data_IF_921335255346
#
_entry.id   IF_921335255346
#
_cell.length_a   1.000
_cell.length_b   1.000
_cell.length_c   1.000
_cell.angle_alpha   90.00
_cell.angle_beta   90.00
_cell.angle_gamma   90.00
#
_symmetry.space_group_name_H-M   'P 1'
#
loop_
_entity.id
_entity.type
_entity.pdbx_description
1 polymer ?
#
# COMPACT_ATOMS: atom_id res chain seq x y z
N UNK A 1 3.00 -82.16 1.47
CA UNK A 1 3.03 -81.17 2.71
C UNK A 1 4.52 -80.18 2.81
N UNK A 2 4.44 -79.37 3.29
CA UNK A 2 4.79 -78.25 3.66
C UNK A 2 5.10 -77.47 2.26
N UNK A 3 4.94 -76.18 2.59
CA UNK A 3 4.88 -75.38 3.81
C UNK A 3 4.98 -73.68 3.58
N UNK A 4 4.05 -73.37 3.73
CA UNK A 4 4.08 -71.40 3.61
C UNK A 4 5.24 -71.03 4.71
N UNK A 5 5.93 -70.25 3.64
CA UNK A 5 6.34 -68.71 4.34
C UNK A 5 6.05 -67.20 4.24
N UNK A 6 5.14 -66.82 4.45
CA UNK A 6 5.36 -65.67 4.19
C UNK A 6 6.04 -64.34 4.77
N UNK A 7 6.96 -63.90 4.28
CA UNK A 7 8.17 -62.93 4.92
C UNK A 7 7.67 -61.70 4.82
N UNK A 8 7.26 -61.88 6.51
CA UNK A 8 6.60 -60.70 6.97
C UNK A 8 7.44 -59.53 7.19
N UNK A 9 7.80 -59.10 6.61
CA UNK A 9 8.49 -57.80 6.79
C UNK A 9 8.38 -56.71 8.12
N UNK A 10 8.84 -56.61 9.16
CA UNK A 10 8.37 -55.93 10.45
C UNK A 10 9.05 -54.50 10.07
N UNK A 11 7.95 -53.78 9.85
CA UNK A 11 8.11 -51.94 10.51
C UNK A 11 8.84 -52.16 11.84
N UNK A 12 10.04 -52.11 11.73
CA UNK A 12 10.19 -51.70 13.24
C UNK A 12 9.91 -50.42 13.36
N UNK A 13 8.93 -50.04 14.40
CA UNK A 13 8.24 -48.95 14.98
C UNK A 13 8.92 -48.90 15.78
N UNK A 14 10.03 -47.22 15.05
CA UNK A 14 10.97 -46.49 15.98
C UNK A 14 10.12 -46.09 17.21
N UNK A 15 11.06 -46.17 18.13
CA UNK A 15 9.81 -45.22 19.05
C UNK A 15 9.50 -44.10 19.49
N UNK A 16 8.40 -44.02 19.49
CA UNK A 16 8.00 -42.19 19.09
C UNK A 16 9.03 -41.74 20.80
N UNK A 17 9.66 -40.61 20.64
CA UNK A 17 10.56 -40.04 21.95
C UNK A 17 9.60 -39.74 22.67
N UNK A 18 8.99 -40.42 23.29
CA UNK A 18 8.22 -39.05 25.01
C UNK A 18 9.28 -38.36 25.30
N UNK A 19 8.30 -36.78 25.37
CA UNK A 19 9.30 -36.30 25.65
C UNK A 19 9.65 -36.19 27.13
N UNK A 20 10.37 -36.99 27.62
CA UNK A 20 11.07 -36.81 28.95
C UNK A 20 11.30 -36.08 29.91
N UNK A 21 9.91 -35.37 30.28
CA UNK A 21 9.68 -34.02 31.89
C UNK A 21 11.16 -34.32 32.47
N UNK A 22 12.45 -33.71 32.28
CA UNK A 22 13.72 -33.76 33.25
C UNK A 22 13.69 -33.35 34.23
N UNK A 23 12.41 -32.07 34.80
CA UNK A 23 11.99 -31.92 35.93
C UNK A 23 12.91 -30.73 36.11
N UNK A 24 13.24 -29.90 34.52
CA UNK A 24 14.06 -29.23 34.95
C UNK A 24 14.24 -27.57 35.06
N UNK A 25 14.10 -27.41 36.73
CA UNK A 25 13.45 -25.55 36.84
C UNK A 25 14.33 -25.05 36.62
N UNK A 26 13.60 -24.38 35.13
CA UNK A 26 14.32 -22.98 34.49
C UNK A 26 13.88 -22.15 35.26
N UNK A 27 14.49 -21.01 36.20
CA UNK A 27 14.74 -19.66 36.57
C UNK A 27 14.49 -18.90 35.54
N UNK A 28 13.30 -17.61 35.57
CA UNK A 28 13.09 -16.71 34.44
C UNK A 28 14.47 -15.83 34.66
N UNK A 29 15.05 -15.71 33.31
CA UNK A 29 16.13 -14.84 33.10
C UNK A 29 15.96 -13.62 32.90
N UNK A 30 14.95 -13.25 32.38
CA UNK A 30 13.97 -12.00 32.45
C UNK A 30 12.54 -11.90 33.33
N UNK A 31 12.34 -10.97 33.73
CA UNK A 31 10.82 -10.89 34.16
C UNK A 31 10.18 -9.56 33.37
N UNK A 32 8.71 -9.86 32.68
CA UNK A 32 8.31 -8.77 31.91
C UNK A 32 7.14 -8.48 33.01
N UNK A 33 7.03 -7.04 32.15
CA UNK A 33 5.52 -6.32 32.68
C UNK A 33 4.57 -6.55 31.59
N UNK A 34 3.80 -6.75 32.10
CA UNK A 34 2.20 -6.59 31.26
C UNK A 34 2.11 -4.99 30.69
N UNK A 35 2.47 -4.99 29.04
CA UNK A 35 1.88 -3.55 28.57
C UNK A 35 0.96 -3.75 27.59
N UNK A 36 -0.34 -2.93 28.13
CA UNK A 36 -1.23 -2.42 27.67
C UNK A 36 -0.76 -2.46 25.74
N UNK A 37 -1.25 -3.15 24.95
CA UNK A 37 -1.05 -3.39 23.17
C UNK A 37 -1.94 -2.94 22.63
N UNK A 38 -1.91 -1.48 22.09
CA UNK A 38 -3.05 -0.72 20.60
C UNK A 38 -3.01 -0.94 19.64
N UNK A 39 -4.00 -1.69 19.08
CA UNK A 39 -3.94 -2.01 17.27
C UNK A 39 -3.40 -1.11 16.70
N UNK A 40 -3.74 0.17 16.52
CA UNK A 40 -3.70 1.30 15.76
C UNK A 40 -5.19 1.38 14.95
N UNK A 41 -5.74 0.70 15.17
CA UNK A 41 -7.17 0.13 14.11
C UNK A 41 -8.46 0.81 14.89
N UNK A 42 -8.09 1.77 16.27
CA UNK A 42 -9.49 2.09 17.51
C UNK A 42 -9.96 3.19 16.44
N UNK A 43 -9.53 4.29 16.19
CA UNK A 43 -10.63 4.94 14.89
C UNK A 43 -11.08 4.96 13.94
N UNK A 44 -11.21 3.25 13.83
CA UNK A 44 -11.44 3.12 12.50
C UNK A 44 -12.51 2.21 12.15
N UNK A 45 -13.35 2.19 11.55
CA UNK A 45 -14.73 1.09 11.18
C UNK A 45 -14.18 0.16 10.12
N UNK A 46 -14.47 -1.44 10.62
CA UNK A 46 -14.34 -2.04 9.45
C UNK A 46 -15.75 -2.38 8.41
N UNK A 47 -15.21 -1.86 7.11
CA UNK A 47 -16.73 -2.09 5.72
C UNK A 47 -16.32 -3.25 5.78
N UNK A 48 -15.38 -4.22 5.58
CA UNK A 48 -14.97 -5.57 5.17
C UNK A 48 -13.85 -6.27 6.07
N UNK A 49 -14.76 -7.64 6.13
CA UNK A 49 -13.66 -8.59 6.95
C UNK A 49 -13.85 -9.69 6.58
N UNK A 50 -12.91 -10.46 6.10
CA UNK A 50 -12.90 -11.79 5.02
C UNK A 50 -11.39 -12.62 5.65
N UNK A 51 -11.25 -13.82 5.15
CA UNK A 51 -10.42 -14.75 5.32
C UNK A 51 -9.84 -14.78 3.95
N UNK A 52 -8.67 -14.60 3.87
CA UNK A 52 -7.55 -14.80 2.67
C UNK A 52 -6.24 -15.32 2.97
N UNK A 53 -5.81 -15.19 1.54
CA UNK A 53 -3.98 -15.51 1.65
C UNK A 53 -3.53 -14.69 0.52
N UNK A 54 -2.93 -13.99 0.93
CA UNK A 54 -2.24 -13.09 0.51
C UNK A 54 -0.59 -13.31 -0.40
N UNK A 55 -0.41 -12.83 -1.44
CA UNK A 55 0.97 -13.10 -2.41
C UNK A 55 1.34 -11.90 -2.54
N UNK A 56 2.66 -11.70 -2.37
CA UNK A 56 3.80 -10.60 -3.54
C UNK A 56 3.94 -11.18 -4.61
N UNK A 57 4.61 -10.44 -5.55
CA UNK A 57 4.77 -10.88 -6.99
C UNK A 57 6.29 -10.43 -6.89
N UNK A 58 7.26 -11.15 -7.00
CA UNK A 58 8.97 -11.21 -6.71
C UNK A 58 9.42 -10.73 -8.12
N UNK A 59 9.64 -9.63 -8.30
CA UNK A 59 9.98 -8.88 -9.54
C UNK A 59 11.46 -9.75 -9.97
N UNK A 60 12.43 -10.07 -9.24
CA UNK A 60 13.43 -10.55 -9.68
C UNK A 60 13.43 -11.99 -9.76
N UNK A 61 13.05 -12.89 -9.30
CA UNK A 61 12.69 -14.12 -9.47
C UNK A 61 11.33 -14.42 -10.28
N UNK A 62 10.66 -13.10 -11.08
CA UNK A 62 9.27 -13.19 -11.89
C UNK A 62 8.46 -14.41 -11.25
N UNK A 63 7.82 -14.47 -10.27
CA UNK A 63 7.10 -15.58 -9.17
C UNK A 63 6.43 -14.83 -8.56
N UNK A 64 5.55 -15.94 -8.10
CA UNK A 64 4.47 -15.26 -6.78
C UNK A 64 5.05 -15.68 -5.57
N UNK A 65 5.43 -15.16 -4.44
CA UNK A 65 5.89 -15.61 -2.88
C UNK A 65 4.31 -15.52 -1.88
N UNK A 66 4.45 -16.27 -1.28
CA UNK A 66 3.36 -16.08 -0.17
C UNK A 66 3.60 -15.08 0.78
N UNK A 67 2.74 -13.98 1.03
CA UNK A 67 3.41 -13.12 2.01
C UNK A 67 2.39 -13.05 3.50
N UNK A 68 1.21 -13.54 3.29
CA UNK A 68 0.56 -14.22 4.62
C UNK A 68 -0.41 -14.77 4.71
N UNK A 69 -1.17 -15.33 5.50
CA UNK A 69 -2.58 -15.95 5.40
C UNK A 69 -3.38 -16.10 6.69
N UNK A 70 -4.49 -14.81 6.52
CA UNK A 70 -5.32 -14.45 7.46
C UNK A 70 -6.29 -14.02 7.32
N UNK A 71 -6.58 -12.56 7.82
CA UNK A 71 -7.69 -12.01 7.66
C UNK A 71 -7.37 -10.52 7.14
N UNK A 72 -7.95 -10.26 6.19
CA UNK A 72 -8.08 -8.70 5.33
C UNK A 72 -8.99 -8.13 5.69
N UNK A 73 -9.13 -6.98 6.28
CA UNK A 73 -9.99 -5.57 6.41
C UNK A 73 -9.82 -4.44 5.14
N UNK A 74 -11.19 -4.00 5.33
CA UNK A 74 -10.80 -2.27 4.67
C UNK A 74 -11.06 -1.79 5.64
N UNK A 75 -10.81 -0.47 6.47
CA UNK A 75 -10.59 -0.31 7.35
C UNK A 75 -10.99 1.61 7.29
N UNK A 76 -11.97 2.36 7.16
CA UNK A 76 -12.58 3.71 6.99
C UNK A 76 -12.19 4.56 8.45
N UNK A 77 -10.96 5.34 8.41
CA UNK A 77 -11.20 6.03 9.28
C UNK A 77 -12.19 7.34 9.69
N UNK A 78 -12.37 7.53 11.01
CA UNK A 78 -14.14 7.85 11.20
C UNK A 78 -13.95 9.71 10.68
N UNK A 79 -12.78 10.26 11.22
CA UNK A 79 -12.87 12.15 11.01
C UNK A 79 -12.42 11.87 9.78
N UNK A 80 -11.05 11.51 9.08
CA UNK A 80 -10.79 11.98 8.26
C UNK A 80 -11.52 10.97 6.44
N UNK A 81 -12.24 10.01 6.64
CA UNK A 81 -13.10 9.22 5.71
C UNK A 81 -12.64 8.72 4.87
N UNK A 82 -11.01 8.36 4.95
CA UNK A 82 -10.07 7.74 4.39
C UNK A 82 -10.15 5.93 4.50
N UNK A 83 -9.98 5.34 3.59
CA UNK A 83 -9.85 3.86 3.67
C UNK A 83 -8.61 3.26 3.60
N UNK A 84 -8.47 2.36 4.26
CA UNK A 84 -7.00 1.46 3.77
C UNK A 84 -7.15 -0.09 4.07
N UNK A 85 -6.61 -0.82 3.39
CA UNK A 85 -6.51 -1.95 3.29
C UNK A 85 -6.15 -2.46 4.24
N UNK A 86 -6.05 -3.51 5.69
CA UNK A 86 -5.34 -3.83 6.38
C UNK A 86 -5.43 -5.62 6.73
N UNK A 87 -4.20 -6.09 6.56
CA UNK A 87 -3.99 -7.79 6.78
C UNK A 87 -3.34 -7.81 7.38
N UNK A 88 -3.77 -8.73 8.34
CA UNK A 88 -2.43 -9.36 9.63
C UNK A 88 -2.98 -10.82 9.17
N UNK A 89 -2.19 -11.68 9.43
CA UNK A 89 -1.23 -13.25 9.48
C UNK A 89 -1.81 -13.72 10.88
N UNK A 90 -2.54 -15.13 10.63
CA UNK A 90 -3.05 -15.82 11.85
C UNK A 90 -2.14 -16.06 12.65
N UNK A 91 -2.48 -16.65 13.59
CA UNK A 91 -1.67 -16.49 15.04
C UNK A 91 -0.50 -15.64 15.38
N UNK A 92 0.20 -15.08 14.11
CA UNK A 92 1.16 -14.26 14.53
C UNK A 92 1.04 -12.43 15.13
N UNK A 93 -0.08 -12.52 14.41
CA UNK A 93 -1.09 -10.88 14.30
C UNK A 93 0.25 -10.34 13.49
N UNK A 94 0.96 -10.52 12.93
CA UNK A 94 1.84 -9.65 12.19
C UNK A 94 0.86 -9.13 10.91
N UNK A 95 1.34 -7.62 10.54
CA UNK A 95 0.98 -7.62 9.77
C UNK A 95 1.45 -7.86 8.26
N UNK A 96 0.86 -8.12 7.33
CA UNK A 96 1.39 -8.80 6.02
C UNK A 96 0.59 -7.64 4.74
N UNK A 97 -0.10 -6.59 4.69
CA UNK A 97 -0.47 -5.19 3.72
C UNK A 97 -1.18 -4.68 4.70
N UNK A 98 -0.59 -3.41 4.54
CA UNK A 98 -1.08 -1.94 4.86
C UNK A 98 -0.51 -0.82 4.04
N UNK A 99 -1.85 -0.51 3.78
CA UNK A 99 -1.97 0.75 2.51
C UNK A 99 -3.53 1.36 2.55
N UNK A 100 -3.36 2.78 2.11
CA UNK A 100 -4.47 3.19 1.48
C UNK A 100 -5.23 2.69 -0.43
N UNK A 101 -6.33 2.44 -0.18
CA UNK A 101 -7.12 2.48 -0.96
C UNK A 101 -7.41 4.00 -1.78
N UNK A 102 -6.48 4.35 -3.36
CA UNK A 102 -6.24 5.49 -3.66
C UNK A 102 -7.76 4.82 -4.81
N UNK A 103 -7.72 6.11 -5.14
CA UNK A 103 -8.50 6.44 -6.45
C UNK A 103 -7.94 6.64 -7.92
N UNK A 104 -6.68 5.80 -7.52
CA UNK A 104 -6.25 5.21 -8.75
C UNK A 104 -6.02 3.95 -8.87
N UNK A 105 -5.90 3.43 -8.39
CA UNK A 105 -6.01 1.68 -8.07
C UNK A 105 -6.95 1.01 -8.88
N UNK A 106 -6.74 -0.25 -9.23
CA UNK A 106 -7.84 -1.02 -10.11
C UNK A 106 -7.68 -2.34 -9.52
N UNK A 107 -8.45 -3.13 -9.26
CA UNK A 107 -8.19 -4.59 -8.94
C UNK A 107 -9.25 -5.37 -10.19
N UNK A 108 -8.40 -6.65 -10.36
CA UNK A 108 -8.62 -6.97 -11.44
C UNK A 108 -8.85 -8.66 -11.05
N UNK A 109 -9.89 -9.06 -12.04
CA UNK A 109 -9.62 -10.80 -11.74
C UNK A 109 -8.29 -11.41 -12.01
N UNK A 110 -8.21 -12.59 -11.07
CA UNK A 110 -6.65 -13.41 -11.85
C UNK A 110 -6.86 -14.49 -12.61
N UNK A 111 -6.16 -14.31 -14.01
CA UNK A 111 -6.42 -15.46 -15.21
C UNK A 111 -5.81 -16.52 -14.52
N UNK A 112 -6.65 -17.56 -14.92
CA UNK A 112 -7.19 -19.10 -14.49
C UNK A 112 -7.41 -18.73 -12.35
N UNK A 113 -7.59 -17.85 -12.00
CA UNK A 113 -8.28 -18.36 -10.84
C UNK A 113 -9.46 -17.15 -10.77
N UNK A 114 -10.72 -17.92 -10.18
CA UNK A 114 -11.88 -17.00 -10.01
C UNK A 114 -12.37 -16.41 -8.73
N UNK A 115 -11.29 -17.45 -7.74
CA UNK A 115 -11.34 -17.30 -6.12
C UNK A 115 -10.25 -16.17 -6.12
N UNK A 116 -9.38 -15.80 -6.98
CA UNK A 116 -8.03 -14.51 -6.97
C UNK A 116 -8.04 -13.12 -7.45
N UNK A 117 -7.64 -12.08 -7.00
CA UNK A 117 -7.73 -10.82 -7.95
C UNK A 117 -6.21 -10.34 -7.49
N UNK A 118 -5.98 -9.26 -8.28
CA UNK A 118 -4.82 -8.90 -8.44
C UNK A 118 -5.16 -7.12 -8.39
N UNK A 119 -4.17 -6.66 -7.36
CA UNK A 119 -3.75 -5.18 -7.77
C UNK A 119 -2.61 -4.64 -7.59
N UNK A 120 -2.09 -3.48 -7.47
CA UNK A 120 -0.68 -2.53 -7.22
C UNK A 120 -0.96 -1.31 -6.46
N UNK A 121 -0.04 -1.23 -4.88
CA UNK A 121 -0.28 -0.54 -4.07
C UNK A 121 1.56 -0.33 -3.48
N UNK A 122 1.55 0.74 -3.01
CA UNK A 122 2.55 1.42 -2.31
C UNK A 122 2.17 1.07 -0.68
N UNK A 123 2.63 -0.36 -0.21
CA UNK A 123 2.73 -0.70 0.75
C UNK A 123 3.34 -0.81 2.08
N UNK A 124 3.00 -0.68 3.07
CA UNK A 124 3.56 -0.35 4.49
C UNK A 124 3.48 -1.42 5.65
N UNK A 125 3.44 -2.34 4.95
CA UNK A 125 3.80 -3.69 6.23
C UNK A 125 4.89 -4.06 6.52
N UNK A 126 6.15 -3.71 5.90
CA UNK A 126 7.45 -4.01 6.68
C UNK A 126 7.63 -2.82 7.41
N UNK A 127 7.28 -1.64 7.35
CA UNK A 127 7.77 -0.02 8.33
C UNK A 127 8.58 0.56 6.65
N UNK A 128 8.40 0.26 5.76
CA UNK A 128 8.79 1.19 4.54
C UNK A 128 7.75 1.07 3.99
N UNK A 129 7.82 2.59 3.03
CA UNK A 129 6.89 2.34 1.62
C UNK A 129 7.60 1.41 0.02
N UNK A 130 6.51 0.88 -0.09
CA UNK A 130 7.06 -0.34 -1.30
C UNK A 130 5.92 -0.47 -2.22
N UNK A 131 6.02 -0.23 -3.76
CA UNK A 131 5.83 -0.66 -4.47
C UNK A 131 5.16 -1.83 -5.17
N UNK A 132 4.30 -2.81 -4.30
CA UNK A 132 3.96 -4.14 -4.69
C UNK A 132 3.37 -4.49 -5.63
N UNK A 133 3.11 -5.33 -6.38
CA UNK A 133 2.00 -6.30 -6.96
C UNK A 133 1.39 -7.11 -6.18
N UNK A 134 0.17 -6.78 -5.63
CA UNK A 134 0.03 -8.21 -4.99
C UNK A 134 -1.26 -9.02 -5.28
N UNK A 135 -1.73 -10.64 -5.45
CA UNK A 135 -2.49 -11.15 -5.60
C UNK A 135 -2.99 -12.04 -4.50
N UNK A 136 -4.69 -11.85 -4.03
CA UNK A 136 -4.96 -12.49 -2.86
C UNK A 136 -5.70 -13.56 -3.39
N UNK A 137 -5.85 -14.11 -2.52
CA UNK A 137 -7.08 -15.82 -2.46
C UNK A 137 -7.93 -15.68 -2.16
N UNK A 138 -9.08 -15.79 -1.69
CA UNK A 138 -10.40 -16.33 -0.90
C UNK A 138 -11.07 -17.93 -1.15
N UNK A 139 -11.65 -18.27 -0.08
CA UNK A 139 -12.09 -19.49 -0.19
C UNK A 139 -13.40 -19.73 -0.92
N UNK A 140 -13.87 -18.65 -1.20
CA UNK A 140 -15.16 -18.82 -2.50
C UNK A 140 -14.99 -17.58 -3.24
N UNK A 141 -15.85 -17.63 -4.45
CA UNK A 141 -16.12 -16.75 -5.27
C UNK A 141 -16.75 -15.48 -5.07
N UNK A 142 -17.69 -16.09 -4.23
CA UNK A 142 -18.47 -14.49 -3.62
C UNK A 142 -17.50 -13.79 -2.75
N UNK A 143 -16.60 -14.26 -1.96
CA UNK A 143 -15.88 -13.85 -1.17
C UNK A 143 -14.86 -12.70 -1.86
N UNK A 144 -14.43 -13.48 -3.19
CA UNK A 144 -13.65 -12.68 -3.84
C UNK A 144 -13.96 -11.28 -5.03
N UNK A 145 -15.59 -11.64 -5.37
CA UNK A 145 -16.28 -10.64 -5.98
C UNK A 145 -16.66 -9.10 -4.79
N UNK A 146 -17.08 -9.75 -3.68
CA UNK A 146 -17.38 -9.06 -2.68
C UNK A 146 -16.08 -7.95 -2.19
N UNK A 147 -14.76 -8.54 -2.18
CA UNK A 147 -13.77 -7.59 -1.94
C UNK A 147 -13.75 -7.03 -3.11
N UNK A 148 -13.63 -7.76 -4.83
CA UNK A 148 -13.49 -6.31 -5.58
C UNK A 148 -14.58 -5.09 -5.65
N UNK A 149 -15.49 -5.39 -5.67
CA UNK A 149 -16.66 -4.85 -5.31
C UNK A 149 -16.60 -3.67 -4.31
N UNK A 150 -16.58 -4.08 -3.41
CA UNK A 150 -16.08 -3.17 -2.16
C UNK A 150 -14.42 -2.39 -2.22
N UNK A 151 -13.79 -2.63 -2.83
CA UNK A 151 -12.48 -1.98 -3.46
C UNK A 151 -12.79 -1.00 -4.59
N UNK A 152 -13.72 -1.27 -5.33
CA UNK A 152 -14.11 -0.46 -6.44
C UNK A 152 -14.92 0.64 -5.59
N UNK A 153 -15.84 0.09 -5.21
CA UNK A 153 -16.64 1.28 -4.14
C UNK A 153 -15.78 2.20 -3.02
N UNK A 154 -14.97 1.77 -2.66
CA UNK A 154 -14.51 2.62 -2.04
C UNK A 154 -13.07 3.64 -2.37
N UNK A 155 -12.52 3.33 -3.88
CA UNK A 155 -11.54 4.13 -4.58
C UNK A 155 -12.40 4.73 -5.27
N UNK A 156 -13.30 4.73 -5.63
CA UNK A 156 -14.52 6.18 -6.25
C UNK A 156 -15.42 6.29 -5.25
N UNK A 157 -15.34 6.45 -4.01
CA UNK A 157 -15.76 7.00 -2.81
C UNK A 157 -14.63 8.24 -2.48
N UNK A 158 -13.40 7.54 -2.54
CA UNK A 158 -11.94 8.63 -1.86
C UNK A 158 -12.14 9.18 -3.32
N UNK A 159 -12.21 9.06 -4.61
CA UNK A 159 -12.30 9.95 -6.00
C UNK A 159 -13.02 11.06 -5.67
N UNK A 160 -14.64 10.50 -5.49
CA UNK A 160 -15.32 11.92 -5.01
C UNK A 160 -15.12 12.97 -3.53
N UNK A 161 -14.34 12.34 -3.16
CA UNK A 161 -14.05 13.06 -1.79
C UNK A 161 -13.26 14.29 -1.88
N UNK A 162 -11.84 13.73 -3.16
CA UNK A 162 -10.99 14.05 -3.11
C UNK A 162 -11.35 15.75 -4.62
N UNK A 163 -12.49 15.39 -5.76
CA UNK A 163 -12.68 16.35 -6.53
C UNK A 163 -13.53 17.37 -5.48
N UNK A 164 -14.41 16.66 -4.38
CA UNK A 164 -15.30 18.02 -4.03
C UNK A 164 -14.31 19.24 -2.60
N UNK A 165 -12.91 18.33 -2.70
CA UNK A 165 -11.94 19.00 -1.53
C UNK A 165 -11.24 20.04 -2.51
N UNK A 166 -10.80 19.79 -3.51
CA UNK A 166 -10.44 20.79 -4.61
C UNK A 166 -10.68 21.62 -5.33
N UNK A 167 -12.14 21.56 -5.38
CA UNK A 167 -13.13 22.39 -6.14
C UNK A 167 -13.61 23.52 -4.83
N UNK A 168 -13.19 22.96 -3.53
CA UNK A 168 -13.62 23.72 -2.27
C UNK A 168 -12.40 24.42 -2.15
N UNK A 169 -11.13 24.28 -1.93
CA UNK A 169 -9.87 25.27 -2.18
C UNK A 169 -9.69 25.51 -3.28
N UNK A 170 -9.81 25.51 -4.23
CA UNK A 170 -10.13 26.97 -5.54
C UNK A 170 -10.88 27.75 -5.49
N UNK A 171 -12.22 27.70 -4.87
CA UNK A 171 -13.30 28.23 -4.46
C UNK A 171 -12.80 29.10 -3.67
N UNK A 172 -12.05 29.23 -2.22
CA UNK A 172 -11.66 29.54 -1.51
C UNK A 172 -10.41 30.36 -1.54
N UNK A 173 -9.80 30.01 -2.29
CA UNK A 173 -8.15 30.64 -3.43
C UNK A 173 -8.54 31.91 -4.00
N UNK A 174 -9.95 31.80 -5.18
CA UNK A 174 -10.33 32.64 -6.08
C UNK A 174 -11.23 34.07 -4.96
N UNK A 175 -12.01 33.62 -3.94
CA UNK A 175 -12.04 34.66 -3.13
C UNK A 175 -11.15 35.51 -2.54
N UNK A 176 -9.68 35.06 -2.24
CA UNK A 176 -9.10 35.78 -1.90
C UNK A 176 -7.90 36.38 -2.81
N UNK A 177 -8.31 36.39 -4.07
CA UNK A 177 -7.79 36.86 -5.05
C UNK A 177 -8.82 38.30 -5.79
N UNK A 178 -9.86 38.05 -4.92
CA UNK A 178 -10.87 39.65 -5.21
C UNK A 178 -10.64 40.71 -4.29
N UNK A 179 -9.64 40.73 -4.88
CA UNK A 179 -9.09 42.65 -4.20
C UNK A 179 -10.19 43.57 -4.68
N UNK A 180 -10.84 44.64 -3.34
CA UNK A 180 -11.82 45.61 -3.80
C UNK A 180 -10.87 46.55 -5.21
N UNK A 181 -11.95 47.14 -5.96
CA UNK A 181 -11.74 48.07 -7.59
C UNK A 181 -12.34 49.72 -6.01
N UNK A 182 -11.60 50.27 -5.53
CA UNK A 182 -11.67 51.49 -4.71
C UNK A 182 -11.44 52.66 -6.12
N UNK A 183 -12.99 52.47 -6.92
CA UNK A 183 -12.83 53.60 -7.30
C UNK A 183 -13.26 54.75 -6.70
N UNK A 184 -12.53 56.24 -6.59
CA UNK A 184 -13.05 57.14 -6.37
C UNK A 184 -12.44 58.56 -6.93
N UNK A 185 -13.31 59.27 -7.33
CA UNK A 185 -12.60 60.60 -7.97
C UNK A 185 -14.06 61.74 -7.09
N UNK A 186 -13.54 62.87 -6.86
CA UNK A 186 -12.85 64.19 -7.64
C UNK A 186 -12.41 64.90 -6.84
N UNK A 187 -11.21 65.51 -6.79
CA UNK A 187 -10.93 67.23 -7.49
C UNK A 187 -9.12 67.70 -7.81
N UNK A 188 -8.85 68.74 -8.13
CA UNK A 188 -7.68 68.97 -8.05
C UNK A 188 -7.06 70.29 -7.31
N UNK A 189 -5.79 70.66 -7.52
CA UNK A 189 -5.02 71.63 -8.16
C UNK A 189 -3.91 71.48 -8.39
N UNK A 190 -3.26 71.84 -9.30
CA UNK A 190 -1.89 72.40 -10.16
C UNK A 190 -0.32 72.25 -9.71
N UNK A 191 0.77 72.20 -10.56
CA UNK A 191 1.63 72.28 -10.55
C UNK A 191 3.29 71.34 -10.05
N UNK A 192 4.01 70.96 -10.79
CA UNK A 192 4.63 71.31 -11.96
C UNK A 192 6.30 70.60 -12.00
N UNK A 193 6.57 70.66 -13.05
CA UNK A 193 8.14 70.00 -13.43
C UNK A 193 8.46 68.46 -12.53
N UNK A 194 9.35 67.50 -13.60
CA UNK A 194 9.76 67.59 -14.58
C UNK A 194 11.32 67.44 -14.23
N UNK A 195 11.81 66.07 -14.01
CA UNK A 195 12.91 65.86 -14.35
C UNK A 195 13.12 64.10 -14.92
N UNK A 196 13.74 64.33 -16.10
CA UNK A 196 14.45 62.53 -16.48
C UNK A 196 15.56 62.20 -15.81
N UNK A 197 15.85 60.90 -16.45
CA UNK A 197 17.72 60.22 -15.99
C UNK A 197 17.00 59.14 -14.73
N UNK A 198 17.75 58.21 -15.37
CA UNK A 198 18.25 57.18 -16.62
C UNK A 198 18.10 55.69 -16.01
N UNK A 199 18.47 55.38 -17.50
CA UNK A 199 18.31 53.67 -17.61
C UNK A 199 20.16 53.42 -17.35
N UNK A 200 20.97 52.12 -17.94
CA UNK A 200 20.03 50.55 -17.63
C UNK A 200 21.34 49.96 -17.16
N UNK A 201 21.29 48.40 -17.74
CA UNK A 201 22.36 47.36 -17.19
C UNK A 201 22.42 46.34 -16.66
N UNK A 202 22.34 45.19 -16.49
CA UNK A 202 22.34 44.31 -17.63
C UNK A 202 21.92 42.83 -17.54
N UNK A 203 20.79 41.85 -18.14
CA UNK A 203 21.19 40.97 -19.38
C UNK A 203 21.82 39.57 -19.15
N UNK A 204 21.70 38.43 -19.17
CA UNK A 204 21.69 37.60 -19.70
C UNK A 204 22.75 36.67 -19.55
N UNK A 205 23.43 35.46 -19.86
CA UNK A 205 22.17 34.54 -20.39
C UNK A 205 22.34 32.83 -20.23
N UNK A 206 21.60 32.33 -20.82
CA UNK A 206 21.70 30.56 -20.95
C UNK A 206 22.98 29.85 -20.98
N UNK A 207 22.74 28.84 -20.38
CA UNK A 207 23.96 27.90 -21.10
C UNK A 207 23.32 26.36 -20.89
N UNK A 208 23.34 25.66 -22.08
CA UNK A 208 23.15 23.85 -22.10
C UNK A 208 23.69 23.76 -23.21
N UNK A 209 24.71 23.12 -23.68
CA UNK A 209 24.56 21.91 -24.43
C UNK A 209 25.40 20.87 -23.32
N UNK A 210 25.61 19.08 -23.99
CA UNK A 210 25.16 18.38 -24.21
C UNK A 210 26.22 17.36 -25.43
N UNK A 211 25.76 16.15 -25.83
CA UNK A 211 26.58 15.05 -25.98
C UNK A 211 26.91 14.11 -25.83
N UNK A 212 26.82 12.92 -26.42
CA UNK A 212 27.01 12.10 -27.76
C UNK A 212 29.02 11.87 -27.54
N UNK A 213 29.15 10.30 -27.85
CA UNK A 213 28.58 8.64 -28.54
C UNK A 213 29.56 7.56 -28.20
N UNK A 214 29.55 6.82 -28.90
CA UNK A 214 28.57 6.12 -29.64
C UNK A 214 28.31 4.56 -29.52
N UNK A 215 28.87 3.45 -29.59
CA UNK A 215 28.84 1.68 -29.94
C UNK A 215 30.04 0.95 -29.78
N UNK A 216 30.10 -0.16 -29.15
CA UNK A 216 30.48 -1.74 -30.17
C UNK A 216 30.38 -2.98 -29.17
N UNK A 217 29.91 -4.18 -29.29
CA UNK A 217 29.72 -4.50 -30.75
C UNK A 217 29.88 -6.32 -30.36
N UNK A 218 29.61 -7.05 -31.46
CA UNK A 218 29.67 -8.21 -32.12
C UNK A 218 29.14 -9.63 -31.19
N UNK A 219 28.10 -10.45 -32.11
CA UNK A 219 27.62 -11.33 -32.04
C UNK A 219 28.71 -13.10 -31.73
N UNK A 220 28.32 -13.60 -31.28
CA UNK A 220 28.59 -14.91 -31.19
C UNK A 220 27.77 -16.44 -30.76
N UNK A 221 27.37 -17.38 -31.60
CA UNK A 221 26.70 -18.68 -30.57
C UNK A 221 27.87 -19.56 -29.77
N UNK A 222 26.96 -20.13 -29.12
CA UNK A 222 26.93 -21.42 -29.03
C UNK A 222 25.45 -21.91 -29.13
#
# INVERSE_FOLDING_TARGET
MASADTERREEEEAPAAEDEDTGAQVAPIVKLEEVAVTTGEENEDAILDLKSKLYRFDKDGNQWKERGAGTVKFLKHRETGKVRLVMRQSKTLKICANHLVLPSMSVQEHVGNDKSCVWHATDFADGELKDELFCIRFPSIENCKTFMETFQEVAESQKKKEENKDASAAAGLLEKLSVEDEKKAEKAEDKSEDKAEDTPVKSEEKGKPEGEAEKSDAEKKE
#
